data_IF_843702258196
#
_entry.id   IF_843702258196
#
_cell.length_a   1.000
_cell.length_b   1.000
_cell.length_c   1.000
_cell.angle_alpha   90.00
_cell.angle_beta   90.00
_cell.angle_gamma   90.00
#
_symmetry.space_group_name_H-M   'P 1'
#
loop_
_entity.id
_entity.type
_entity.pdbx_description
1 polymer ?
#
# COMPACT_ATOMS: atom_id res chain seq x y z
N UNK A 1 -3.36 -9.18 -16.74
CA UNK A 1 -2.88 -7.96 -16.73
C UNK A 1 -2.48 -7.79 -15.09
N UNK A 2 -1.22 -7.01 -14.76
CA UNK A 2 -0.66 -7.39 -14.09
C UNK A 2 -1.10 -6.01 -12.99
N UNK A 3 -1.93 -6.21 -11.59
CA UNK A 3 -1.55 -5.00 -10.62
C UNK A 3 0.24 -5.29 -10.31
N UNK A 4 0.30 -3.98 -9.73
CA UNK A 4 2.13 -3.64 -9.94
C UNK A 4 2.49 -4.68 -9.41
N UNK A 5 2.87 -5.66 -9.67
CA UNK A 5 3.56 -6.61 -8.87
C UNK A 5 4.85 -5.35 -8.46
N UNK A 6 4.91 -5.71 -6.93
CA UNK A 6 6.29 -5.37 -6.22
C UNK A 6 6.90 -6.31 -5.68
N UNK A 7 8.37 -7.09 -6.61
CA UNK A 7 9.38 -7.44 -6.10
C UNK A 7 9.82 -7.06 -5.36
N UNK A 8 9.63 -7.46 -3.63
CA UNK A 8 10.78 -6.57 -2.50
C UNK A 8 11.79 -7.53 -2.90
N UNK A 9 12.85 -6.80 -2.59
CA UNK A 9 14.46 -7.10 -2.45
C UNK A 9 15.11 -7.64 -1.12
N UNK A 10 14.19 -8.90 -0.94
CA UNK A 10 14.31 -9.77 0.02
C UNK A 10 15.96 -10.43 0.66
N UNK A 11 16.45 -10.38 1.67
CA UNK A 11 17.49 -11.11 1.67
C UNK A 11 17.28 -12.71 1.80
N UNK A 12 17.78 -13.40 1.21
CA UNK A 12 17.25 -14.41 1.24
C UNK A 12 17.32 -15.43 2.43
N UNK A 13 18.91 -15.03 3.28
CA UNK A 13 19.44 -15.66 4.48
C UNK A 13 18.33 -14.94 5.33
N UNK A 14 17.42 -14.18 5.07
CA UNK A 14 16.57 -13.32 6.32
C UNK A 14 14.93 -14.32 6.35
N UNK A 15 14.54 -15.01 7.56
CA UNK A 15 13.40 -15.95 7.66
C UNK A 15 11.71 -14.28 7.68
N UNK A 16 12.30 -13.16 7.75
CA UNK A 16 11.32 -12.05 7.41
C UNK A 16 11.96 -10.71 7.46
N UNK A 17 11.75 -9.70 6.82
CA UNK A 17 11.95 -8.73 6.83
C UNK A 17 11.63 -7.53 7.45
N UNK A 18 12.27 -6.58 8.70
CA UNK A 18 11.17 -5.59 9.00
C UNK A 18 11.84 -4.07 8.43
N UNK A 19 11.28 -3.54 8.27
CA UNK A 19 10.98 -2.07 7.52
C UNK A 19 10.61 -0.70 8.29
N UNK A 20 11.29 0.40 8.23
CA UNK A 20 10.39 1.47 8.78
C UNK A 20 10.32 2.85 7.97
N UNK A 21 9.12 2.91 7.73
CA UNK A 21 8.84 3.93 6.25
C UNK A 21 8.64 5.51 7.48
N UNK A 22 9.55 6.52 7.12
CA UNK A 22 9.14 7.88 7.72
C UNK A 22 9.01 8.62 6.51
N UNK A 23 8.32 9.10 5.78
CA UNK A 23 7.86 9.24 4.97
C UNK A 23 7.35 10.91 4.84
N UNK A 24 6.78 12.30 3.82
CA UNK A 24 6.29 12.70 4.13
C UNK A 24 4.58 12.34 3.77
N UNK A 25 4.56 11.31 2.79
CA UNK A 25 3.24 10.39 2.99
C UNK A 25 3.58 9.22 2.51
N UNK A 26 2.59 7.90 2.38
CA UNK A 26 2.90 6.70 1.81
C UNK A 26 2.48 7.02 0.62
N UNK A 27 3.50 6.36 -0.37
CA UNK A 27 3.79 6.63 -1.40
C UNK A 27 3.64 5.52 -2.79
N UNK A 28 3.29 4.44 -2.14
CA UNK A 28 3.45 2.75 -2.95
C UNK A 28 1.99 2.99 -3.69
N UNK A 29 1.81 2.86 -4.70
CA UNK A 29 0.87 2.75 -5.70
C UNK A 29 0.09 1.48 -5.74
N UNK A 30 -1.02 1.09 -6.15
CA UNK A 30 -1.70 -0.22 -5.62
C UNK A 30 -0.79 -0.98 -6.33
N UNK A 31 -0.69 -1.83 -5.41
CA UNK A 31 0.37 -3.21 -5.64
C UNK A 31 -0.41 -4.48 -4.97
N UNK A 32 0.59 -5.93 -5.40
CA UNK A 32 0.79 -6.97 -4.40
C UNK A 32 2.07 -7.41 -5.03
N UNK A 33 2.31 -8.78 -3.61
CA UNK A 33 3.34 -9.08 -3.99
C UNK A 33 3.48 -10.61 -3.36
N UNK A 34 4.73 -11.32 -3.28
CA UNK A 34 4.29 -12.72 -2.62
C UNK A 34 4.37 -12.77 -0.99
N UNK A 35 4.89 -12.06 -0.72
CA UNK A 35 4.93 -11.83 1.02
C UNK A 35 3.60 -11.79 1.57
N UNK A 36 3.27 -12.18 3.21
CA UNK A 36 2.56 -11.55 3.91
C UNK A 36 3.08 -10.26 3.94
N UNK A 37 2.25 -9.43 4.45
CA UNK A 37 2.58 -7.78 4.87
C UNK A 37 1.86 -7.22 6.31
N UNK A 38 2.72 -7.64 7.71
CA UNK A 38 2.35 -7.13 8.84
C UNK A 38 2.68 -5.29 8.72
N UNK A 39 1.72 -4.79 8.68
CA UNK A 39 2.14 -3.18 8.98
C UNK A 39 1.40 -2.45 10.28
N UNK A 40 2.28 -1.76 11.10
CA UNK A 40 1.33 -1.08 11.83
C UNK A 40 1.54 0.34 11.64
N UNK A 41 1.03 1.10 11.58
CA UNK A 41 0.68 2.83 11.69
C UNK A 41 1.21 3.49 12.59
N UNK A 42 2.14 4.22 12.95
CA UNK A 42 2.22 4.73 14.16
C UNK A 42 1.98 6.07 13.47
N UNK A 43 2.46 6.61 12.97
CA UNK A 43 1.77 8.11 12.38
C UNK A 43 0.98 8.20 11.06
N UNK A 44 0.39 8.51 10.77
CA UNK A 44 -0.31 8.91 9.58
C UNK A 44 -2.28 8.58 9.57
N UNK A 45 -2.96 9.27 8.52
CA UNK A 45 -4.45 8.93 8.40
C UNK A 45 -4.28 8.61 6.61
N UNK A 46 -5.87 8.34 6.74
CA UNK A 46 -5.95 8.35 4.76
C UNK A 46 -6.76 7.36 4.83
N UNK A 47 -6.82 7.11 3.48
CA UNK A 47 -7.89 5.91 2.77
C UNK A 47 -6.85 4.22 2.46
N UNK A 48 -7.31 3.29 2.93
CA UNK A 48 -6.30 1.97 2.13
C UNK A 48 -7.38 1.71 1.29
N UNK A 49 -6.63 1.09 0.69
CA UNK A 49 -7.25 0.46 -0.51
C UNK A 49 -7.04 -0.76 -0.65
N UNK A 50 -8.18 -2.04 -0.48
CA UNK A 50 -7.35 -3.37 -0.21
C UNK A 50 -8.71 -4.64 -1.08
N UNK A 51 -7.90 -5.23 -1.60
CA UNK A 51 -8.70 -5.97 -2.73
C UNK A 51 -10.06 -5.01 -3.46
N UNK A 52 -10.91 -5.14 -3.23
CA UNK A 52 -12.24 -4.56 -3.40
C UNK A 52 -13.11 -3.55 -2.17
N UNK A 53 -11.98 -3.26 -1.36
CA UNK A 53 -12.43 -2.38 -0.11
C UNK A 53 -11.67 -1.04 -0.58
N UNK A 54 -12.40 -0.19 0.04
CA UNK A 54 -11.94 1.35 0.87
C UNK A 54 -12.31 1.48 2.11
N UNK A 55 -10.92 1.75 2.80
CA UNK A 55 -11.33 1.88 4.19
C UNK A 55 -10.68 2.74 4.71
N UNK A 56 -10.85 3.54 6.20
CA UNK A 56 -10.08 5.05 6.78
C UNK A 56 -8.71 4.03 7.15
N UNK A 57 -7.82 4.15 7.59
CA UNK A 57 -6.91 4.38 8.08
C UNK A 57 -6.20 5.43 9.42
N UNK A 58 -5.58 4.89 10.55
CA UNK A 58 -5.13 5.88 11.61
C UNK A 58 -4.39 6.01 12.37
N UNK A 59 -3.66 7.11 12.89
CA UNK A 59 -2.85 6.37 13.97
C UNK A 59 -2.97 4.78 14.66
N UNK A 60 -2.11 4.07 15.03
CA UNK A 60 -1.79 2.87 15.63
C UNK A 60 -2.95 1.93 15.33
N UNK A 61 -3.25 1.85 13.74
CA UNK A 61 -3.87 0.87 13.19
C UNK A 61 -2.91 -0.42 12.54
N UNK A 62 -3.35 -1.49 13.15
CA UNK A 62 -2.24 -2.62 12.69
C UNK A 62 -3.14 -3.77 11.51
N UNK A 63 -2.56 -3.83 10.16
CA UNK A 63 -2.97 -4.90 9.32
C UNK A 63 -2.27 -5.86 9.23
N UNK A 64 -3.36 -7.01 8.53
CA UNK A 64 -2.08 -7.95 8.09
C UNK A 64 -2.65 -8.54 6.84
N UNK A 65 -1.96 -8.35 5.43
CA UNK A 65 -2.19 -8.50 4.23
C UNK A 65 -1.91 -10.12 3.94
N UNK A 66 -2.21 -10.68 3.13
CA UNK A 66 -1.98 -11.95 2.48
C UNK A 66 -1.49 -11.98 1.07
N UNK A 67 -0.18 -12.65 0.98
CA UNK A 67 0.17 -12.67 -0.50
C UNK A 67 -0.89 -12.24 -1.76
N UNK A 68 -0.59 -11.56 -2.66
CA UNK A 68 -1.22 -11.22 -3.56
C UNK A 68 -2.67 -10.64 -3.56
N UNK A 69 -2.67 -9.93 -2.75
CA UNK A 69 -3.96 -9.32 -2.14
C UNK A 69 -3.69 -7.62 -2.16
N UNK A 70 -4.20 -7.07 -3.30
CA UNK A 70 -3.56 -5.80 -3.57
C UNK A 70 -4.52 -4.84 -2.96
N UNK A 71 -3.07 -4.06 -1.95
CA UNK A 71 -3.82 -3.05 -1.30
C UNK A 71 -2.23 -1.31 -1.93
N UNK A 72 -3.11 -0.61 -1.35
CA UNK A 72 -2.53 0.85 -1.21
C UNK A 72 -3.15 1.65 -0.05
N UNK A 73 -1.95 2.40 0.36
CA UNK A 73 -2.29 3.72 1.61
C UNK A 73 -1.77 4.84 0.93
N UNK A 74 -3.31 5.57 1.54
CA UNK A 74 -3.62 6.91 0.10
C UNK A 74 -3.78 8.10 1.50
N UNK A 75 -2.76 8.95 2.25
CA UNK A 75 -3.23 9.83 2.83
C UNK A 75 -3.96 11.01 2.38
N UNK A 76 -5.00 11.38 3.19
CA UNK A 76 -6.23 12.29 2.41
C UNK A 76 -5.38 13.52 2.85
N UNK A 77 -5.80 14.41 1.80
CA UNK A 77 -5.34 16.01 1.66
C UNK A 77 -6.21 16.66 2.71
N UNK A 78 -5.59 16.94 3.88
CA UNK A 78 -6.08 17.78 5.11
C UNK A 78 -5.43 18.62 5.98
N UNK A 79 -4.24 17.87 6.52
CA UNK A 79 -3.52 18.00 7.33
C UNK A 79 -2.34 18.96 6.31
N UNK A 80 -2.66 20.30 6.31
CA UNK A 80 -1.75 20.88 5.78
C UNK A 80 -0.67 21.61 6.71
N UNK A 81 -0.76 20.84 7.98
CA UNK A 81 0.49 20.77 9.17
C UNK A 81 1.18 20.79 8.65
N UNK A 82 2.66 21.86 8.27
CA UNK A 82 3.50 21.68 7.72
C UNK A 82 4.65 20.72 8.10
N UNK A 83 4.23 19.63 8.87
CA UNK A 83 5.55 18.77 9.53
C UNK A 83 5.00 17.08 10.00
N UNK A 84 4.03 16.36 9.58
CA UNK A 84 3.30 15.86 9.83
C UNK A 84 3.96 14.49 9.04
N UNK A 85 4.83 14.11 9.04
CA UNK A 85 5.60 12.72 8.72
C UNK A 85 4.32 11.25 8.80
N UNK A 86 4.11 10.84 7.30
CA UNK A 86 4.07 9.18 7.58
C UNK A 86 4.57 8.65 8.35
N UNK A 87 4.39 8.02 8.99
CA UNK A 87 5.29 6.63 9.84
C UNK A 87 4.79 5.42 9.98
N UNK A 88 5.46 4.29 9.83
CA UNK A 88 4.89 2.64 9.49
C UNK A 88 6.01 1.98 9.46
N UNK A 89 5.67 1.19 10.34
CA UNK A 89 6.90 -0.15 11.09
C UNK A 89 6.16 -1.73 9.83
N UNK A 90 6.73 -1.70 8.94
CA UNK A 90 6.05 -3.41 8.12
C UNK A 90 6.83 -4.13 8.40
N UNK A 91 6.65 -5.56 8.25
CA UNK A 91 7.02 -6.77 8.01
C UNK A 91 6.66 -8.23 7.26
N UNK A 92 7.64 -7.88 6.32
CA UNK A 92 7.30 -8.43 5.20
C UNK A 92 8.15 -10.12 5.64
N UNK A 93 7.15 -11.07 5.27
CA UNK A 93 7.08 -12.65 5.91
C UNK A 93 6.66 -13.74 4.62
N UNK A 94 7.51 -15.09 4.71
CA UNK A 94 6.50 -15.96 3.99
C UNK A 94 5.83 -16.83 4.16
N UNK A 95 4.79 -17.93 3.62
CA UNK A 95 4.45 -18.71 4.48
C UNK A 95 5.28 -20.21 5.39
N UNK A 96 6.37 -19.85 4.18
CA UNK A 96 6.80 -21.17 4.28
C UNK A 96 8.54 -20.82 5.07
N UNK A 97 8.41 -19.73 5.81
CA UNK A 97 9.46 -19.12 6.63
C UNK A 97 10.18 -20.01 7.89
N UNK A 98 9.13 -20.82 8.32
CA UNK A 98 10.06 -21.75 9.29
C UNK A 98 9.63 -23.31 9.00
N UNK A 99 9.37 -23.46 7.58
CA UNK A 99 9.61 -24.49 6.56
C UNK A 99 7.92 -24.57 6.42
N UNK A 100 7.77 -25.32 5.09
CA UNK A 100 6.75 -25.96 4.65
C UNK A 100 5.55 -26.14 4.83
N UNK A 101 5.68 -27.11 6.16
CA UNK A 101 4.60 -27.57 7.04
C UNK A 101 4.22 -26.87 8.41
N UNK A 102 4.87 -25.47 9.39
CA UNK A 102 5.19 -24.82 10.09
C UNK A 102 3.22 -24.50 10.41
N UNK A 103 2.91 -23.61 9.94
CA UNK A 103 1.26 -23.68 9.82
C UNK A 103 0.49 -24.30 10.69
N UNK A 104 0.61 -25.72 9.86
CA UNK A 104 -0.57 -26.69 10.01
C UNK A 104 -0.49 -27.60 10.70
N UNK A 105 0.90 -27.02 11.92
CA UNK A 105 0.93 -27.88 13.30
C UNK A 105 0.13 -27.57 14.09
N UNK A 106 -0.45 -28.14 15.29
CA UNK A 106 -1.74 -28.08 16.03
C UNK A 106 -1.24 -27.07 16.77
N UNK A 107 -0.09 -26.98 17.59
CA UNK A 107 0.43 -25.76 18.50
C UNK A 107 0.26 -24.49 18.02
N UNK A 108 0.34 -24.44 16.30
CA UNK A 108 -0.06 -23.00 15.86
C UNK A 108 -1.30 -22.51 15.08
N UNK A 109 -2.21 -23.49 15.47
CA UNK A 109 -3.55 -23.61 15.09
C UNK A 109 -4.55 -22.33 14.74
N UNK A 110 -3.81 -21.01 15.76
CA UNK A 110 -4.57 -20.32 15.57
C UNK A 110 -3.70 -19.38 15.08
N UNK A 111 -2.45 -19.75 14.63
CA UNK A 111 -2.04 -18.69 13.71
C UNK A 111 -2.37 -19.03 11.96
N UNK A 112 -2.72 -20.31 12.07
CA UNK A 112 -2.77 -21.23 10.97
C UNK A 112 -4.71 -19.94 10.33
N UNK A 113 -4.93 -19.68 11.45
CA UNK A 113 -6.53 -19.28 11.42
C UNK A 113 -6.00 -17.53 11.45
N UNK A 114 -5.29 -17.06 11.76
CA UNK A 114 -4.99 -15.68 11.40
C UNK A 114 -4.61 -15.54 10.12
N UNK A 115 -3.69 -16.39 9.61
CA UNK A 115 -3.12 -16.35 7.82
C UNK A 115 -4.21 -16.75 7.39
N UNK A 116 -5.40 -17.40 7.46
CA UNK A 116 -6.58 -17.74 6.54
C UNK A 116 -7.46 -16.13 6.20
N UNK A 117 -7.40 -15.62 7.35
CA UNK A 117 -8.04 -14.32 7.69
C UNK A 117 -7.68 -13.37 6.95
N UNK A 118 -6.42 -13.14 6.57
CA UNK A 118 -5.36 -12.25 6.13
C UNK A 118 -5.73 -12.15 4.35
N UNK A 119 -6.51 -13.45 3.75
CA UNK A 119 -6.60 -13.50 2.77
C UNK A 119 -7.77 -12.26 2.18
N UNK A 120 -8.62 -12.24 2.82
CA UNK A 120 -9.44 -10.97 2.92
C UNK A 120 -8.64 -9.45 3.20
N UNK A 121 -8.11 -9.29 3.84
CA UNK A 121 -7.07 -8.52 4.69
C UNK A 121 -7.57 -8.31 5.85
N UNK A 122 -6.72 -8.08 6.85
CA UNK A 122 -7.39 -7.83 8.52
C UNK A 122 -6.88 -6.77 8.70
N UNK A 123 -7.71 -5.95 9.87
CA UNK A 123 -7.25 -4.73 10.33
C UNK A 123 -7.32 -4.95 11.80
N UNK A 124 -6.81 -4.62 12.60
CA UNK A 124 -6.95 -5.20 14.40
C UNK A 124 -7.01 -3.54 14.94
N UNK A 125 -7.88 -2.89 15.35
CA UNK A 125 -8.21 -2.45 15.73
C UNK A 125 -8.06 -1.57 17.22
N UNK A 126 -7.21 -0.52 18.04
CA UNK A 126 -6.65 0.39 19.11
C UNK A 126 -5.91 -1.46 19.65
N UNK A 127 -4.33 -1.82 18.79
CA UNK A 127 -3.80 -2.71 19.29
C UNK A 127 -3.45 -2.44 20.75
N UNK A 128 -2.90 -3.06 21.78
CA UNK A 128 -2.05 -3.23 22.97
C UNK A 128 -0.78 -1.98 22.59
N UNK A 129 -0.54 -1.07 23.06
CA UNK A 129 0.59 -0.36 23.37
C UNK A 129 1.91 -1.74 23.62
N UNK A 130 1.78 -2.19 24.25
CA UNK A 130 2.57 -3.27 24.06
C UNK A 130 2.81 -3.67 23.00
N UNK A 131 1.75 -4.58 22.44
CA UNK A 131 2.33 -4.86 20.47
C UNK A 131 2.33 -4.28 19.53
N UNK A 132 2.11 -2.58 19.73
CA UNK A 132 2.74 -1.80 19.17
C UNK A 132 4.13 -1.15 19.17
N UNK A 133 4.40 -1.42 20.15
CA UNK A 133 5.68 -1.31 20.71
C UNK A 133 6.46 -2.35 20.41
N UNK A 134 6.00 -3.09 20.76
CA UNK A 134 7.00 -5.16 20.51
C UNK A 134 7.46 -4.99 18.83
N UNK A 135 6.52 -4.56 18.03
CA UNK A 135 6.31 -4.03 16.34
C UNK A 135 7.24 -3.05 15.89
N UNK A 136 7.07 -2.34 16.22
CA UNK A 136 8.28 -0.69 16.21
C UNK A 136 9.68 -1.45 16.69
N UNK A 137 9.90 -2.09 17.73
CA UNK A 137 11.35 -2.40 17.99
C UNK A 137 11.80 -3.46 17.66
N UNK A 138 11.00 -4.23 16.41
CA UNK A 138 11.32 -5.75 16.52
C UNK A 138 12.88 -5.55 15.18
N UNK A 139 12.91 -4.57 14.65
CA UNK A 139 14.22 -4.62 13.94
C UNK A 139 15.07 -3.86 14.76
N UNK A 140 15.42 -3.33 16.24
CA UNK A 140 16.27 -3.33 16.93
C UNK A 140 16.70 -4.70 17.53
N UNK A 141 15.90 -5.66 17.28
CA UNK A 141 16.13 -6.72 17.95
C UNK A 141 17.06 -7.95 16.96
N UNK A 142 17.76 -8.84 17.23
CA UNK A 142 18.90 -9.46 16.76
C UNK A 142 18.37 -11.65 16.96
N UNK A 143 19.12 -12.24 15.79
CA UNK A 143 19.13 -13.61 16.12
C UNK A 143 17.58 -14.45 16.90
N UNK A 144 17.83 -14.89 17.61
CA UNK A 144 16.62 -15.92 18.24
C UNK A 144 15.79 -14.96 18.87
N UNK A 145 15.78 -13.43 18.96
CA UNK A 145 15.30 -12.96 20.01
C UNK A 145 13.95 -12.04 19.41
N UNK A 146 14.74 -11.39 18.20
CA UNK A 146 14.13 -11.37 16.75
C UNK A 146 12.79 -11.97 16.87
N UNK A 147 13.55 -13.58 16.20
CA UNK A 147 12.76 -14.57 15.87
C UNK A 147 11.20 -14.37 16.92
N UNK A 148 11.77 -15.03 17.72
CA UNK A 148 10.96 -15.17 19.50
C UNK A 148 9.74 -14.15 19.59
N UNK A 149 10.17 -12.24 19.25
CA UNK A 149 9.40 -11.22 19.52
C UNK A 149 8.09 -11.40 18.19
N UNK A 150 8.68 -12.02 17.12
CA UNK A 150 7.85 -11.84 15.58
C UNK A 150 7.10 -13.22 16.06
N UNK A 151 7.19 -14.02 16.62
CA UNK A 151 5.78 -15.13 16.77
C UNK A 151 5.29 -14.53 17.76
N UNK A 152 5.60 -14.15 18.99
CA UNK A 152 4.82 -13.74 19.97
C UNK A 152 3.99 -12.28 19.71
N UNK A 153 4.63 -11.90 18.27
CA UNK A 153 3.38 -10.65 17.81
C UNK A 153 2.37 -11.36 16.73
N UNK A 154 2.34 -12.44 16.32
CA UNK A 154 1.53 -13.06 15.06
C UNK A 154 0.75 -13.81 16.54
N UNK A 155 1.41 -14.15 17.09
CA UNK A 155 0.54 -14.80 18.56
C UNK A 155 -0.86 -14.36 19.33
N UNK A 156 -0.20 -13.17 19.91
CA UNK A 156 -0.98 -11.80 20.15
C UNK A 156 -2.16 -11.47 19.31
N UNK A 157 -1.60 -10.75 18.13
CA UNK A 157 -2.62 -10.66 16.57
C UNK A 157 -3.43 -11.93 16.65
N UNK A 158 -3.40 -13.10 16.42
CA UNK A 158 -4.35 -14.58 16.03
C UNK A 158 -5.49 -14.26 17.54
N UNK A 159 -5.11 -14.10 18.97
CA UNK A 159 -5.89 -13.78 20.06
C UNK A 159 -6.76 -12.69 20.07
N UNK A 160 -6.58 -11.78 18.67
CA UNK A 160 -7.68 -10.70 19.07
C UNK A 160 -8.64 -10.48 18.23
N UNK A 161 -9.85 -10.45 19.20
CA UNK A 161 -11.71 -10.04 19.21
C UNK A 161 -11.88 -9.09 18.94
N UNK A 162 -11.54 -7.49 18.15
CA UNK A 162 -11.46 -6.73 18.15
C UNK A 162 -10.83 -6.63 16.34
N UNK A 163 -10.95 -7.36 15.78
CA UNK A 163 -10.95 -7.43 14.35
C UNK A 163 -11.83 -7.09 13.33
N UNK A 164 -11.27 -6.95 11.54
CA UNK A 164 -12.51 -6.82 10.88
C UNK A 164 -11.74 -7.45 9.68
N UNK A 165 -12.75 -8.48 8.84
CA UNK A 165 -11.94 -8.59 7.63
C UNK A 165 -12.56 -6.86 6.92
N UNK A 166 -11.06 -6.39 5.82
CA UNK A 166 -11.26 -5.48 4.79
C UNK A 166 -11.87 -5.51 3.79
N UNK A 167 -11.59 -6.78 2.94
CA UNK A 167 -12.39 -7.52 2.01
C UNK A 167 -13.48 -8.21 2.11
N UNK A 168 -14.52 -8.38 2.12
CA UNK A 168 -15.69 -9.20 2.49
C UNK A 168 -15.02 -10.76 1.53
N UNK A 169 -14.68 -11.84 2.04
CA UNK A 169 -14.81 -13.38 1.46
C UNK A 169 -16.44 -13.24 1.32
N UNK A 170 -16.91 -14.07 0.30
CA UNK A 170 -18.19 -14.40 -0.31
C UNK A 170 -19.63 -13.78 0.14
N UNK A 171 -19.53 -12.63 0.79
CA UNK A 171 -21.25 -12.64 1.34
C UNK A 171 -20.50 -11.08 1.61
N UNK A 172 -20.22 -10.23 0.31
CA UNK A 172 -21.17 -9.01 0.13
C UNK A 172 -22.67 -9.45 -1.11
N UNK A 173 -23.16 -8.38 -0.80
CA UNK A 173 -24.19 -8.28 -1.51
C UNK A 173 -23.60 -8.08 -3.14
N UNK A 174 -24.45 -8.91 -4.01
CA UNK A 174 -24.06 -8.96 -5.55
C UNK A 174 -23.78 -7.28 -5.76
N UNK A 175 -24.23 -6.55 -5.56
CA UNK A 175 -24.45 -4.89 -6.02
C UNK A 175 -23.15 -4.46 -4.94
N UNK A 176 -22.90 -4.80 -4.12
CA UNK A 176 -21.38 -4.24 -3.43
C UNK A 176 -20.30 -4.86 -4.10
N UNK A 177 -20.46 -6.01 -4.06
CA UNK A 177 -19.27 -6.89 -4.95
C UNK A 177 -19.06 -6.14 -6.29
N UNK A 178 -20.10 -5.79 -7.22
CA UNK A 178 -19.97 -5.35 -8.30
C UNK A 178 -19.50 -3.88 -8.68
N UNK A 179 -20.04 -3.30 -7.22
CA UNK A 179 -19.14 -1.68 -7.26
C UNK A 179 -17.59 -1.74 -6.91
N UNK A 180 -17.62 -2.89 -6.02
CA UNK A 180 -16.01 -3.02 -5.44
C UNK A 180 -15.14 -3.20 -6.87
N UNK A 181 -15.22 -4.33 -7.45
CA UNK A 181 -15.10 -4.87 -8.91
C UNK A 181 -14.78 -3.72 -9.99
N UNK A 182 -15.69 -2.97 -9.98
CA UNK A 182 -15.80 -1.72 -11.11
C UNK A 182 -14.53 -0.36 -10.33
N UNK A 183 -14.58 -0.35 -9.11
CA UNK A 183 -13.65 0.69 -9.03
C UNK A 183 -11.68 0.01 -9.36
N UNK A 184 -11.79 -1.57 -8.77
CA UNK A 184 -10.39 -1.77 -8.82
C UNK A 184 -10.26 -1.91 -10.78
N UNK A 185 -11.28 -1.95 -11.38
CA UNK A 185 -10.34 -2.31 -12.33
C UNK A 185 -10.16 -1.30 -13.09
N UNK A 186 -10.68 0.32 -12.66
CA UNK A 186 -10.28 1.05 -12.61
C UNK A 186 -8.60 1.58 -12.38
N UNK A 187 -8.87 1.26 -11.53
CA UNK A 187 -7.32 1.15 -10.07
C UNK A 187 -6.12 0.59 -11.33
N UNK A 188 -6.46 -0.88 -11.18
CA UNK A 188 -6.02 -1.57 -12.30
C UNK A 188 -5.30 -0.90 -13.69
N UNK A 189 -6.53 -0.37 -14.13
CA UNK A 189 -6.38 0.19 -15.94
C UNK A 189 -5.45 1.23 -15.80
N UNK A 190 -5.83 2.44 -14.42
CA UNK A 190 -4.39 3.51 -14.30
C UNK A 190 -3.01 2.68 -14.36
N UNK A 191 -2.85 1.73 -13.13
CA UNK A 191 -1.44 1.33 -12.81
C UNK A 191 -0.85 0.97 -14.16
N UNK A 192 -1.44 -0.23 -14.64
CA UNK A 192 -0.92 -0.30 -16.12
C UNK A 192 -0.62 0.60 -17.42
N UNK A 193 -1.55 1.35 -17.24
CA UNK A 193 -0.98 2.51 -18.96
C UNK A 193 -1.18 3.56 -17.71
N UNK A 194 -0.71 3.93 -17.03
CA UNK A 194 0.08 5.54 -16.62
C UNK A 194 1.10 6.10 -17.42
N UNK A 195 1.99 5.34 -18.46
CA UNK A 195 3.10 5.73 -18.88
C UNK A 195 2.64 6.11 -20.50
N UNK A 196 0.88 5.81 -20.32
CA UNK A 196 0.50 6.02 -21.85
C UNK A 196 -0.69 7.19 -21.95
N UNK A 197 -1.35 7.42 -22.84
CA UNK A 197 -2.21 8.70 -22.42
C UNK A 197 -3.51 7.89 -21.74
N UNK A 198 -3.93 8.56 -20.53
CA UNK A 198 -5.32 8.03 -19.75
C UNK A 198 -6.02 9.04 -20.04
N UNK A 199 -7.47 8.76 -20.90
CA UNK A 199 -8.51 9.37 -21.43
C UNK A 199 -9.76 9.02 -20.23
N UNK A 200 -10.04 9.85 -20.23
CA UNK A 200 -11.97 9.58 -19.26
C UNK A 200 -12.70 8.50 -19.78
N UNK A 201 -12.53 8.79 -21.18
CA UNK A 201 -13.19 7.93 -22.09
C UNK A 201 -12.97 6.12 -22.09
N UNK A 202 -11.49 6.17 -21.85
CA UNK A 202 -11.08 5.31 -21.66
C UNK A 202 -11.53 4.46 -20.21
N UNK A 203 -11.33 5.50 -19.42
CA UNK A 203 -11.56 5.02 -17.95
C UNK A 203 -12.69 5.08 -17.60
N UNK A 204 -13.89 5.19 -18.26
CA UNK A 204 -15.41 5.00 -18.02
C UNK A 204 -15.95 4.04 -19.00
N UNK A 205 -14.89 2.88 -20.08
CA UNK A 205 -15.42 2.24 -20.35
C UNK A 205 -15.03 1.09 -19.84
N UNK A 206 -13.56 0.89 -18.95
CA UNK A 206 -13.43 0.28 -18.37
C UNK A 206 -14.38 -0.34 -17.07
N UNK A 207 -15.06 0.81 -16.66
CA UNK A 207 -15.93 0.89 -15.27
C UNK A 207 -17.57 0.79 -16.19
N UNK A 208 -17.59 0.12 -17.26
CA UNK A 208 -18.91 0.05 -18.19
C UNK A 208 -19.53 1.18 -17.79
N UNK A 209 -19.32 2.47 -17.61
CA UNK A 209 -20.02 3.44 -17.49
C UNK A 209 -19.86 4.99 -18.16
N UNK A 210 -21.09 5.91 -18.82
CA UNK A 210 -20.79 6.98 -19.19
C UNK A 210 -19.72 8.14 -19.10
N UNK A 211 -19.64 9.01 -19.30
CA UNK A 211 -17.60 9.98 -18.88
C UNK A 211 -18.18 10.58 -17.67
N UNK A 212 -19.46 11.14 -17.90
CA UNK A 212 -20.39 11.79 -16.92
C UNK A 212 -20.43 11.24 -15.29
N UNK A 213 -20.86 9.95 -15.41
CA UNK A 213 -21.42 8.80 -14.43
C UNK A 213 -20.64 8.10 -13.84
N UNK A 214 -19.25 7.94 -14.62
CA UNK A 214 -17.40 7.90 -14.09
C UNK A 214 -17.37 8.69 -13.25
N UNK A 215 -17.19 10.43 -13.74
CA UNK A 215 -16.27 11.17 -12.78
C UNK A 215 -17.08 11.14 -11.58
N UNK A 216 -18.59 11.26 -11.39
CA UNK A 216 -18.96 11.37 -10.25
C UNK A 216 -18.86 10.19 -9.59
N UNK A 217 -19.01 8.97 -9.72
CA UNK A 217 -18.67 7.79 -9.18
C UNK A 217 -17.21 7.68 -8.35
N UNK A 218 -16.08 7.96 -9.81
CA UNK A 218 -14.79 7.55 -9.19
C UNK A 218 -14.53 8.72 -8.01
N UNK A 219 -15.37 10.27 -8.01
CA UNK A 219 -14.83 11.13 -7.02
C UNK A 219 -15.98 10.62 -5.81
N UNK A 220 -17.18 10.04 -5.78
CA UNK A 220 -17.72 9.61 -4.72
C UNK A 220 -16.97 8.48 -3.86
N UNK A 221 -16.46 7.25 -4.57
CA UNK A 221 -15.96 6.31 -4.21
C UNK A 221 -14.44 6.61 -3.58
N UNK A 222 -13.77 7.68 -4.46
CA UNK A 222 -11.83 7.91 -3.72
C UNK A 222 -11.63 9.14 -3.49
N UNK A 223 -12.68 9.94 -2.92
CA UNK A 223 -12.58 11.73 -2.85
C UNK A 223 -12.00 12.98 -3.28
N UNK A 224 -11.80 11.57 -4.75
CA UNK A 224 -10.63 12.66 -5.55
C UNK A 224 -11.08 12.31 -7.00
N UNK A 225 -10.61 13.61 -8.04
CA UNK A 225 -11.09 13.42 -9.29
C UNK A 225 -9.78 12.70 -9.70
N UNK A 226 -10.40 12.43 -10.84
CA UNK A 226 -9.55 11.23 -11.63
C UNK A 226 -8.56 11.41 -12.40
N UNK A 227 -7.97 12.49 -12.87
CA UNK A 227 -6.85 13.24 -12.76
C UNK A 227 -6.06 13.77 -12.22
N UNK A 228 -6.54 13.85 -10.97
CA UNK A 228 -5.61 13.62 -9.59
C UNK A 228 -5.14 13.01 -9.15
N UNK A 229 -5.86 11.61 -9.56
CA UNK A 229 -5.26 10.04 -9.09
C UNK A 229 -4.70 9.25 -10.23
N UNK A 230 -4.45 9.78 -11.45
CA UNK A 230 -3.54 9.41 -12.58
C UNK A 230 -2.12 10.62 -12.20
N UNK A 231 -2.09 11.86 -12.29
CA UNK A 231 -1.33 12.32 -11.93
C UNK A 231 0.04 11.67 -10.70
N UNK A 232 -0.91 11.73 -9.21
CA UNK A 232 -0.40 11.08 -8.20
C UNK A 232 0.57 9.99 -8.84
N UNK A 233 -0.48 8.55 -9.00
CA UNK A 233 0.30 7.63 -9.57
C UNK A 233 1.54 7.68 -10.40
N UNK A 234 1.46 8.70 -11.54
CA UNK A 234 2.78 9.34 -12.38
C UNK A 234 3.83 9.65 -11.80
N UNK A 235 3.48 10.66 -10.79
CA UNK A 235 4.46 11.74 -9.63
C UNK A 235 5.34 10.23 -9.12
N UNK A 236 4.36 9.63 -8.04
CA UNK A 236 5.16 8.32 -7.61
C UNK A 236 6.02 7.41 -8.25
N UNK A 237 5.90 6.94 -9.24
CA UNK A 237 6.62 6.12 -10.12
C UNK A 237 7.83 7.26 -10.41
N UNK A 238 7.52 8.80 -11.00
CA UNK A 238 8.47 9.62 -11.10
C UNK A 238 9.66 9.41 -9.66
N UNK A 239 9.00 9.58 -8.80
CA UNK A 239 9.98 9.54 -7.37
C UNK A 239 11.00 8.15 -7.44
N UNK A 240 10.39 7.07 -7.76
CA UNK A 240 11.06 5.80 -7.37
C UNK A 240 12.21 5.82 -8.52
N UNK A 241 11.64 6.55 -9.85
CA UNK A 241 12.80 6.22 -11.08
C UNK A 241 14.18 7.11 -10.95
N UNK A 242 13.82 8.35 -10.17
CA UNK A 242 14.69 9.12 -9.74
C UNK A 242 14.96 8.97 -8.50
N UNK A 243 14.89 7.91 -7.53
CA UNK A 243 15.44 7.60 -6.59
C UNK A 243 16.51 5.95 -6.83
N UNK A 244 16.11 5.47 -8.07
CA UNK A 244 16.69 4.12 -8.36
C UNK A 244 17.58 4.28 -9.62
N UNK A 245 17.38 5.46 -10.84
CA UNK A 245 18.20 5.74 -11.61
C UNK A 245 18.83 6.85 -11.87
N UNK A 246 20.13 7.09 -12.88
CA UNK A 246 20.55 7.99 -12.94
C UNK A 246 19.77 8.64 -14.66
N UNK A 247 18.68 8.38 -14.92
CA UNK A 247 17.75 9.02 -15.80
C UNK A 247 17.69 10.39 -15.97
N UNK A 248 17.96 11.23 -16.59
CA UNK A 248 17.20 12.53 -16.66
C UNK A 248 16.03 13.26 -16.41
N UNK A 249 15.72 14.16 -15.68
CA UNK A 249 14.10 14.68 -15.15
C UNK A 249 13.44 14.37 -16.36
N UNK A 250 14.17 14.82 -17.74
CA UNK A 250 12.96 14.92 -18.87
C UNK A 250 12.80 13.68 -19.28
N UNK A 251 13.81 12.51 -18.57
CA UNK A 251 13.41 11.29 -19.52
C UNK A 251 12.34 10.37 -18.09
N UNK A 252 12.73 11.05 -17.25
CA UNK A 252 11.21 10.33 -16.32
C UNK A 252 10.46 10.84 -16.15
N UNK A 253 10.18 12.01 -16.94
CA UNK A 253 8.61 12.84 -17.11
C UNK A 253 8.51 12.25 -18.49
N UNK A 254 8.79 11.74 -19.31
CA UNK A 254 8.57 10.72 -20.16
C UNK A 254 7.86 9.61 -20.23
N UNK A 255 8.60 8.83 -19.25
CA UNK A 255 8.39 7.84 -18.72
C UNK A 255 7.52 7.64 -18.11
N UNK A 256 6.89 8.23 -17.27
CA UNK A 256 5.89 8.85 -16.76
C UNK A 256 4.56 8.90 -17.41
N UNK A 257 4.85 8.90 -18.79
CA UNK A 257 3.62 9.22 -19.45
C UNK A 257 2.63 11.06 -19.64
N UNK A 258 4.25 11.98 -19.06
CA UNK A 258 3.97 12.96 -19.48
C UNK A 258 4.65 13.57 -20.93
N UNK A 259 3.96 14.04 -21.70
CA UNK A 259 4.71 15.22 -22.76
C UNK A 259 5.08 16.29 -22.84
N UNK A 260 4.21 17.20 -21.76
CA UNK A 260 5.01 18.38 -21.27
C UNK A 260 6.23 18.34 -19.61
N UNK A 261 7.47 18.70 -20.02
CA UNK A 261 8.41 18.51 -18.68
C UNK A 261 7.78 19.44 -17.66
N UNK A 262 7.05 20.70 -18.54
CA UNK A 262 7.08 22.29 -17.37
C UNK A 262 5.09 21.63 -16.67
N UNK A 263 4.54 21.13 -17.69
CA UNK A 263 3.30 20.20 -16.56
C UNK A 263 3.87 18.79 -15.69
N UNK A 264 4.36 18.54 -16.43
CA UNK A 264 5.57 17.26 -15.59
C UNK A 264 6.39 18.23 -14.13
N UNK A 265 7.16 18.97 -13.91
CA UNK A 265 7.34 19.60 -12.78
C UNK A 265 6.66 20.57 -12.29
N UNK A 266 5.39 21.28 -12.46
CA UNK A 266 4.11 21.71 -11.58
C UNK A 266 3.38 20.10 -11.16
N UNK A 267 3.38 19.40 -11.68
CA UNK A 267 2.65 18.25 -11.14
C UNK A 267 3.58 17.80 -9.40
N UNK A 268 4.99 17.31 -10.10
CA UNK A 268 5.88 17.09 -9.14
C UNK A 268 5.68 17.97 -8.07
N UNK A 269 5.95 18.69 -7.65
CA UNK A 269 5.67 20.15 -7.46
C UNK A 269 4.94 19.83 -5.97
N UNK A 270 3.46 20.08 -6.77
CA UNK A 270 2.44 19.73 -6.08
C UNK A 270 2.30 18.69 -4.99
N UNK A 271 2.85 17.31 -6.26
CA UNK A 271 2.77 16.53 -4.97
C UNK A 271 3.72 15.74 -4.54
N UNK A 272 4.56 16.33 -4.60
CA UNK A 272 6.13 15.83 -3.77
C UNK A 272 6.65 17.13 -3.47
N UNK A 273 5.86 18.46 -3.05
CA UNK A 273 6.24 19.74 -2.10
C UNK A 273 7.84 20.72 -2.75
N UNK A 274 8.14 19.59 -3.46
CA UNK A 274 9.41 20.20 -4.41
C UNK A 274 10.06 19.94 -5.63
N UNK A 275 10.86 20.06 -6.26
CA UNK A 275 11.25 19.74 -7.48
C UNK A 275 11.85 18.72 -7.48
N UNK A 276 11.85 17.93 -9.32
CA UNK A 276 11.99 16.68 -8.96
C UNK A 276 13.88 16.83 -9.17
N UNK A 277 14.56 17.97 -9.03
CA UNK A 277 15.92 18.09 -9.08
C UNK A 277 16.15 18.24 -7.49
N UNK A 278 15.87 19.23 -6.71
CA UNK A 278 15.44 18.80 -5.58
C UNK A 278 15.51 17.85 -4.89
N UNK A 279 14.45 16.99 -5.25
CA UNK A 279 14.15 15.86 -4.60
C UNK A 279 15.80 14.73 -5.17
N UNK A 280 16.08 15.03 -6.33
CA UNK A 280 17.19 14.12 -6.39
C UNK A 280 18.43 14.24 -5.34
N UNK A 281 19.15 15.40 -5.48
CA UNK A 281 19.99 16.18 -4.97
C UNK A 281 19.82 15.92 -3.21
N UNK A 282 18.78 16.09 -2.60
CA UNK A 282 18.38 15.47 -1.33
C UNK A 282 18.87 13.98 -1.26
N UNK A 283 18.73 13.14 -2.28
CA UNK A 283 18.87 11.95 -2.03
C UNK A 283 20.42 11.28 -2.50
N UNK A 284 21.04 12.26 -3.05
CA UNK A 284 22.79 12.23 -3.17
C UNK A 284 23.09 12.77 -1.92
N UNK A 285 22.41 13.41 -0.96
CA UNK A 285 23.38 13.94 0.44
C UNK A 285 22.92 13.00 1.20
N UNK A 286 22.58 11.98 1.33
CA UNK A 286 22.17 11.09 2.27
C UNK A 286 22.82 9.64 2.25
#
# INVERSE_FOLDING_TARGET
MQIAYEKLVVDENSLFHCHEFIQTRFTSPFHQHDEFELIVIVKSHGKLYVGNNVTNFNDGDLFLFAPGLPHCFYNTHGSETVNELAHAVVVFFRRDFLGNNFFDKTEVSQLNRLIKKSESGLQIFNPSKALVNRIINLNQKRNLEKLGDFLLILNEMAGKKNSRLLSAGNNLSAVSLSESKVINDVFKYVAENFQKEITFSNAASVANMQKAAFCRYFKRKTKKKFTEFVNETRIMHARKLLAETDKTVIEVAFRCGYENTSYFNRQFKLYGKMSPTDFRDQLKQK
#
